data_IF_165793199006
#
_entry.id   IF_165793199006
#
_cell.length_a   1.000
_cell.length_b   1.000
_cell.length_c   1.000
_cell.angle_alpha   90.00
_cell.angle_beta   90.00
_cell.angle_gamma   90.00
#
_symmetry.space_group_name_H-M   'P 1'
#
loop_
_entity.id
_entity.type
_entity.pdbx_description
1 polymer ?
#
# COMPACT_ATOMS: atom_id res chain seq x y z
N UNK A 1 -27.46 -6.65 -9.50
CA UNK A 1 -26.11 -5.96 -9.34
C UNK A 1 -24.95 -5.91 -8.87
N UNK A 2 -23.90 -6.08 -9.05
CA UNK A 2 -22.60 -6.76 -8.10
C UNK A 2 -23.25 -5.38 -6.81
N UNK A 3 -22.57 -5.91 -5.92
CA UNK A 3 -22.65 -4.65 -4.62
C UNK A 3 -21.74 -3.82 -4.42
N UNK A 4 -22.14 -2.59 -4.28
CA UNK A 4 -20.98 -1.83 -4.32
C UNK A 4 -19.88 -1.87 -2.97
N UNK A 5 -18.55 -1.86 -3.39
CA UNK A 5 -17.50 -2.19 -2.82
C UNK A 5 -17.62 -0.93 -1.75
N UNK A 6 -17.49 -0.92 -0.48
CA UNK A 6 -17.26 -0.09 0.76
C UNK A 6 -16.13 0.73 0.48
N UNK A 7 -16.42 2.10 0.45
CA UNK A 7 -15.12 2.88 0.42
C UNK A 7 -14.58 3.07 1.38
N UNK A 8 -13.19 3.75 1.55
CA UNK A 8 -13.10 3.89 2.91
C UNK A 8 -13.53 5.37 3.55
N UNK A 9 -14.37 6.23 2.80
CA UNK A 9 -15.40 7.27 3.74
C UNK A 9 -16.33 6.88 4.19
N UNK A 10 -16.46 5.72 4.55
CA UNK A 10 -17.66 5.40 4.42
C UNK A 10 -17.68 4.87 5.95
N UNK A 11 -16.22 3.97 6.37
CA UNK A 11 -15.39 3.75 7.30
C UNK A 11 -14.69 5.01 8.25
N UNK A 12 -13.96 6.02 7.50
CA UNK A 12 -12.98 7.09 7.98
C UNK A 12 -13.55 8.16 7.67
N UNK A 13 -14.54 8.79 7.57
CA UNK A 13 -14.92 9.94 6.89
C UNK A 13 -14.19 11.23 7.60
N UNK A 14 -13.60 11.64 8.93
CA UNK A 14 -13.34 12.33 8.93
C UNK A 14 -11.30 12.20 8.68
N UNK A 15 -10.79 11.15 8.70
CA UNK A 15 -9.42 11.12 7.72
C UNK A 15 -9.33 11.31 6.39
N UNK A 16 -10.89 11.37 5.79
CA UNK A 16 -10.90 11.34 3.97
C UNK A 16 -11.41 13.08 4.09
N UNK A 17 -11.98 13.60 4.79
CA UNK A 17 -12.00 14.78 4.77
C UNK A 17 -10.72 15.53 4.95
N UNK A 18 -9.94 15.28 5.79
CA UNK A 18 -8.34 15.98 6.41
C UNK A 18 -7.81 15.96 5.26
N UNK A 19 -7.72 14.38 4.57
CA UNK A 19 -6.64 14.20 3.71
C UNK A 19 -6.79 15.20 2.18
N UNK A 20 -8.31 15.28 1.88
CA UNK A 20 -8.74 16.21 1.03
C UNK A 20 -8.64 17.39 1.01
N UNK A 21 -8.92 18.10 2.12
CA UNK A 21 -8.92 19.36 2.24
C UNK A 21 -7.28 19.35 2.34
N UNK A 22 -6.27 19.03 2.60
CA UNK A 22 -4.57 19.22 2.90
C UNK A 22 -4.44 18.91 0.96
N UNK A 23 -5.25 18.13 0.60
CA UNK A 23 -4.88 17.82 -0.87
C UNK A 23 -5.14 19.25 -1.72
N UNK A 24 -6.53 19.87 -1.32
CA UNK A 24 -6.81 20.56 -1.84
C UNK A 24 -5.75 22.09 -1.34
N UNK A 25 -5.43 22.33 -0.38
CA UNK A 25 -4.38 23.43 0.22
C UNK A 25 -3.03 23.02 -0.74
N UNK A 26 -2.43 21.83 -1.03
CA UNK A 26 -1.42 21.99 -1.59
C UNK A 26 -1.63 21.96 -3.27
N UNK A 27 -2.91 21.56 -3.78
CA UNK A 27 -3.27 21.82 -5.46
C UNK A 27 -3.35 23.38 -5.57
N UNK A 28 -4.17 24.14 -3.91
CA UNK A 28 -3.99 25.58 -4.23
C UNK A 28 -2.91 26.44 -4.17
N UNK A 29 -1.44 25.93 -3.89
CA UNK A 29 -0.24 26.47 -3.11
C UNK A 29 -0.89 27.16 -1.88
N UNK A 30 -2.17 26.79 -0.94
CA UNK A 30 -1.45 27.38 0.41
C UNK A 30 -0.95 26.33 1.39
N UNK A 31 -0.90 25.18 1.13
CA UNK A 31 -0.11 24.20 1.46
C UNK A 31 1.82 24.24 0.90
N UNK A 32 2.96 24.65 1.47
CA UNK A 32 3.78 24.31 0.47
C UNK A 32 4.95 23.58 0.83
N UNK A 33 4.73 23.20 2.65
CA UNK A 33 5.91 23.13 3.23
C UNK A 33 5.50 21.83 4.16
N UNK A 34 6.70 20.90 4.39
CA UNK A 34 6.59 19.77 4.92
C UNK A 34 6.24 19.62 6.31
N UNK A 35 7.45 20.63 6.81
CA UNK A 35 7.37 21.17 8.34
C UNK A 35 5.66 21.59 8.92
N UNK A 36 4.57 22.42 8.12
CA UNK A 36 3.79 22.73 8.03
C UNK A 36 2.42 21.35 7.81
N UNK A 37 2.67 20.56 7.16
CA UNK A 37 1.92 19.35 6.71
C UNK A 37 1.84 18.54 8.15
N UNK A 38 3.31 17.95 8.88
CA UNK A 38 3.74 17.72 9.95
C UNK A 38 2.74 17.94 11.04
N UNK A 39 2.96 19.39 11.32
CA UNK A 39 2.14 20.04 12.27
C UNK A 39 0.40 19.59 12.09
N UNK A 40 -0.24 19.81 11.05
CA UNK A 40 -1.40 19.69 10.63
C UNK A 40 -2.12 18.51 10.51
N UNK A 41 -1.24 17.28 10.32
CA UNK A 41 -1.37 15.79 10.65
C UNK A 41 -1.38 15.43 12.37
N UNK A 42 -0.50 16.38 13.22
CA UNK A 42 0.24 16.14 14.70
C UNK A 42 -1.59 16.69 14.97
N UNK A 43 -1.88 17.84 14.87
CA UNK A 43 -2.97 18.46 15.35
C UNK A 43 -4.44 16.93 14.89
N UNK A 44 -4.05 17.19 13.96
CA UNK A 44 -5.41 15.68 13.56
C UNK A 44 -5.59 14.83 14.20
N UNK A 45 -4.23 13.78 14.28
CA UNK A 45 -4.27 12.62 15.26
C UNK A 45 -4.71 12.40 16.67
N UNK A 46 -5.63 12.93 16.99
CA UNK A 46 -6.12 13.08 18.54
C UNK A 46 -6.47 11.69 18.80
N UNK A 47 -6.78 11.30 19.96
CA UNK A 47 -6.47 9.87 20.78
C UNK A 47 -7.97 9.52 19.88
N UNK A 48 -9.22 10.21 19.82
CA UNK A 48 -10.23 9.38 19.73
C UNK A 48 -9.97 9.57 18.07
N UNK A 49 -9.30 9.74 17.18
CA UNK A 49 -9.41 9.92 15.82
C UNK A 49 -8.21 8.55 15.88
N UNK A 50 -7.37 8.47 16.35
CA UNK A 50 -6.41 7.18 16.17
C UNK A 50 -7.19 5.88 16.81
N UNK A 51 -8.06 6.21 17.67
CA UNK A 51 -8.82 4.42 17.98
C UNK A 51 -9.49 4.47 17.04
N UNK A 52 -10.12 5.02 16.61
CA UNK A 52 -11.28 5.05 15.48
C UNK A 52 -11.07 4.06 13.93
N UNK A 53 -9.41 4.59 13.87
CA UNK A 53 -8.81 4.36 12.42
C UNK A 53 -8.24 3.04 12.83
N UNK A 54 -7.59 2.82 14.25
CA UNK A 54 -7.56 1.25 14.75
C UNK A 54 -8.28 0.62 14.86
N UNK A 55 -9.77 1.12 14.99
CA UNK A 55 -10.94 -0.03 14.68
C UNK A 55 -11.27 -0.74 13.72
N UNK A 56 -10.82 0.02 12.19
CA UNK A 56 -10.65 0.19 10.63
C UNK A 56 -9.43 -1.35 11.09
N UNK A 57 -8.16 -0.36 10.63
CA UNK A 57 -6.74 -0.88 10.55
C UNK A 57 -6.13 -1.48 11.54
N UNK A 58 -6.71 -2.56 12.32
CA UNK A 58 -5.86 -2.95 13.49
C UNK A 58 -4.27 -3.10 13.77
N UNK A 59 -3.50 -2.13 14.10
CA UNK A 59 -2.09 -2.07 14.20
C UNK A 59 -2.02 -0.69 13.53
N UNK A 60 -2.53 0.33 13.49
CA UNK A 60 -2.91 1.55 13.69
C UNK A 60 -1.81 2.39 14.28
N UNK A 61 -2.18 1.88 15.15
CA UNK A 61 -1.28 2.50 16.78
C UNK A 61 -0.38 2.53 16.81
N UNK A 62 0.41 1.50 16.66
CA UNK A 62 1.71 0.76 16.31
C UNK A 62 2.28 1.34 15.53
N UNK A 63 2.14 1.12 14.59
CA UNK A 63 2.53 2.30 13.43
C UNK A 63 3.02 3.02 13.71
N UNK A 64 1.75 3.78 13.69
CA UNK A 64 2.19 4.91 14.36
C UNK A 64 3.14 5.84 15.37
N UNK A 65 3.39 5.02 16.55
CA UNK A 65 4.43 5.32 17.01
C UNK A 65 5.83 4.64 16.56
N UNK A 66 5.92 4.49 15.06
CA UNK A 66 7.30 3.87 14.38
C UNK A 66 8.15 5.15 13.85
N UNK A 67 9.30 4.81 14.09
CA UNK A 67 9.89 6.37 13.80
C UNK A 67 9.61 7.84 14.16
N UNK A 68 9.28 7.70 15.59
CA UNK A 68 8.72 9.29 16.50
C UNK A 68 7.48 9.63 15.57
N UNK A 69 6.72 8.70 14.88
CA UNK A 69 5.57 9.15 13.96
C UNK A 69 5.72 9.43 12.40
N UNK A 70 6.48 9.15 11.81
CA UNK A 70 7.54 9.61 10.44
C UNK A 70 6.45 8.36 9.66
N UNK A 71 6.33 7.06 10.46
CA UNK A 71 5.55 6.48 9.50
C UNK A 71 4.13 6.79 9.33
N UNK A 72 3.58 7.02 10.44
CA UNK A 72 2.34 7.69 10.38
C UNK A 72 2.10 9.14 9.28
N UNK A 73 3.11 10.23 9.52
CA UNK A 73 2.90 11.03 8.59
C UNK A 73 3.07 10.94 6.94
N UNK A 74 4.52 9.54 6.71
CA UNK A 74 4.08 8.59 5.47
C UNK A 74 2.86 8.35 4.72
N UNK A 75 2.27 7.54 5.49
CA UNK A 75 0.96 7.15 5.07
C UNK A 75 -0.10 7.95 4.86
N UNK A 76 -0.03 9.23 5.38
CA UNK A 76 -0.85 10.45 5.46
C UNK A 76 -0.84 11.18 4.24
N UNK A 77 0.72 11.14 4.30
CA UNK A 77 1.25 11.28 2.49
C UNK A 77 0.88 10.99 1.40
N UNK A 78 1.14 9.87 1.91
CA UNK A 78 0.39 8.70 0.89
C UNK A 78 -1.18 8.73 0.18
N UNK A 79 -2.07 8.72 1.25
CA UNK A 79 -2.99 9.55 1.11
C UNK A 79 -3.20 10.60 0.33
N UNK A 80 -2.78 11.36 1.11
CA UNK A 80 -2.58 13.14 0.16
C UNK A 80 -2.22 13.15 -1.32
N UNK A 81 -0.97 12.04 -1.49
CA UNK A 81 -0.66 12.21 -2.47
C UNK A 81 -1.64 11.44 -3.89
N UNK A 82 -2.17 10.50 -3.27
CA UNK A 82 -3.21 9.80 -4.23
C UNK A 82 -4.37 10.18 -4.72
N UNK A 83 -4.43 11.41 -4.19
CA UNK A 83 -5.74 12.29 -3.82
C UNK A 83 -5.42 12.90 -5.44
N UNK A 84 -3.92 13.66 -5.15
CA UNK A 84 -3.33 14.48 -6.20
C UNK A 84 -3.21 13.76 -7.00
N UNK A 85 -3.00 12.61 -7.60
CA UNK A 85 -3.01 11.67 -8.77
C UNK A 85 -4.10 11.50 -9.99
N UNK A 86 -3.74 12.00 -11.42
CA UNK A 86 -4.48 12.49 -12.17
C UNK A 86 -4.88 10.99 -12.39
N UNK A 87 -4.30 9.78 -11.77
CA UNK A 87 -4.96 8.30 -12.51
C UNK A 87 -5.94 8.24 -11.59
N UNK A 88 -6.04 8.60 -10.12
CA UNK A 88 -6.84 8.14 -8.91
C UNK A 88 -7.82 8.90 -9.41
N UNK A 89 -8.39 10.46 -9.80
CA UNK A 89 -8.82 11.47 -10.00
C UNK A 89 -10.01 11.06 -11.45
N UNK A 90 -9.19 10.46 -12.14
CA UNK A 90 -9.59 9.68 -13.56
C UNK A 90 -10.37 8.29 -13.25
N UNK A 91 -9.61 7.47 -12.18
CA UNK A 91 -10.50 6.34 -12.17
C UNK A 91 -12.02 6.01 -11.80
N UNK A 92 -12.39 4.62 -12.44
CA UNK A 92 -13.93 4.42 -11.63
C UNK A 92 -13.82 4.57 -10.44
N UNK A 93 -15.11 4.54 -9.58
CA UNK A 93 -15.54 4.90 -8.31
C UNK A 93 -14.99 3.52 -7.31
N UNK A 94 -15.12 2.25 -8.26
CA UNK A 94 -14.50 0.81 -7.53
C UNK A 94 -12.96 1.00 -7.62
N UNK A 95 -12.63 1.24 -8.49
CA UNK A 95 -10.52 1.52 -8.29
C UNK A 95 -10.32 2.40 -7.65
N UNK A 96 -10.84 3.37 -7.35
CA UNK A 96 -10.70 4.55 -6.56
C UNK A 96 -10.52 4.01 -5.36
N UNK A 97 -11.62 3.44 -4.63
CA UNK A 97 -11.67 2.29 -3.44
C UNK A 97 -10.38 1.31 -3.17
N UNK A 98 -10.58 0.50 -4.21
CA UNK A 98 -9.41 -0.22 -4.26
C UNK A 98 -8.04 0.41 -4.08
N UNK A 99 -7.89 1.36 -4.66
CA UNK A 99 -6.06 2.40 -4.60
C UNK A 99 -6.29 2.87 -2.68
N UNK A 100 -7.40 3.29 -2.20
CA UNK A 100 -7.49 3.65 -0.86
C UNK A 100 -7.65 2.71 0.29
N UNK A 101 -7.51 1.69 0.01
CA UNK A 101 -7.82 1.08 0.97
C UNK A 101 -6.28 0.31 1.16
N UNK A 102 -5.69 -0.03 -0.48
CA UNK A 102 -4.40 -0.40 -0.27
C UNK A 102 -3.28 0.74 0.71
N UNK A 103 -3.47 1.91 0.26
CA UNK A 103 -3.00 2.86 0.86
C UNK A 103 -3.06 2.81 2.05
N UNK A 104 -3.96 2.73 2.64
CA UNK A 104 -4.21 2.65 4.07
C UNK A 104 -3.37 1.80 4.63
N UNK A 105 -3.37 0.30 4.04
CA UNK A 105 -2.87 -0.62 4.38
C UNK A 105 -1.16 -0.94 4.13
N UNK A 106 -0.72 0.09 2.91
CA UNK A 106 0.51 -0.60 2.82
C UNK A 106 1.87 -0.54 3.53
N UNK A 107 2.01 0.05 4.38
CA UNK A 107 2.84 0.31 5.79
C UNK A 107 2.63 0.43 7.14
N UNK A 108 1.54 -0.43 7.15
CA UNK A 108 0.73 -0.88 8.35
C UNK A 108 1.59 -1.76 9.54
N UNK A 109 1.94 -2.92 8.63
CA UNK A 109 3.13 -3.71 9.38
C UNK A 109 4.68 -2.94 9.42
N UNK A 110 4.53 -1.62 9.06
CA UNK A 110 6.27 -1.39 9.10
C UNK A 110 6.64 -1.30 10.52
N UNK A 111 8.07 -1.86 11.07
CA UNK A 111 9.06 -1.78 12.10
C UNK A 111 10.67 -1.14 11.22
N UNK A 112 10.51 0.20 12.84
CA UNK A 112 11.61 0.30 12.61
C UNK A 112 12.61 -0.22 13.45
N UNK A 113 13.91 -0.92 13.08
CA UNK A 113 14.84 -1.70 13.66
C UNK A 113 16.13 -1.29 13.55
N UNK A 114 16.46 -0.35 14.29
CA UNK A 114 18.27 0.14 14.53
C UNK A 114 18.53 0.58 13.20
N UNK A 115 17.53 1.03 12.58
CA UNK A 115 18.11 1.98 11.71
C UNK A 115 18.05 1.49 10.40
N UNK A 116 17.62 0.23 9.87
CA UNK A 116 17.78 -0.90 8.94
C UNK A 116 16.27 -0.65 8.07
N UNK A 117 16.35 -1.12 6.64
CA UNK A 117 15.74 -1.08 5.91
C UNK A 117 14.51 -2.37 6.39
N UNK A 118 13.67 -2.27 6.61
CA UNK A 118 12.40 -3.40 6.56
C UNK A 118 11.95 -3.67 5.60
N UNK A 119 12.71 -5.15 5.43
CA UNK A 119 12.12 -5.23 3.75
C UNK A 119 10.81 -6.30 3.91
N UNK A 120 10.75 -6.79 5.19
CA UNK A 120 9.17 -7.68 5.16
C UNK A 120 7.71 -6.37 5.50
N UNK A 121 7.82 -5.73 5.80
CA UNK A 121 6.37 -4.90 6.27
C UNK A 121 5.51 -4.90 5.12
N UNK A 122 5.87 -5.16 4.06
CA UNK A 122 4.78 -5.37 2.92
C UNK A 122 4.09 -6.56 3.14
N UNK A 123 4.27 -7.66 3.39
CA UNK A 123 4.25 -9.06 3.32
C UNK A 123 3.34 -9.17 4.95
N UNK A 124 3.86 -8.25 6.35
CA UNK A 124 2.76 -7.92 7.64
C UNK A 124 1.68 -7.72 7.32
N UNK A 125 1.79 -5.71 6.44
CA UNK A 125 0.51 -5.20 6.07
C UNK A 125 -0.03 -5.79 5.53
N UNK A 126 0.07 -6.77 4.62
CA UNK A 126 -0.86 -7.87 3.69
C UNK A 126 -1.52 -8.74 4.59
N UNK A 127 -0.98 -9.32 5.47
CA UNK A 127 -1.78 -10.09 6.70
C UNK A 127 -2.39 -9.43 7.34
N UNK A 128 -2.49 -8.36 8.06
CA UNK A 128 -3.21 -7.41 8.96
C UNK A 128 -4.38 -7.58 7.77
N UNK A 129 -4.35 -6.79 6.45
CA UNK A 129 -5.24 -6.25 5.73
C UNK A 129 -6.27 -7.50 5.34
N UNK A 130 -5.28 -8.49 5.45
CA UNK A 130 -6.23 -9.79 4.92
C UNK A 130 -7.12 -10.42 5.64
N UNK A 131 -6.67 -10.05 7.15
CA UNK A 131 -7.48 -10.48 8.34
C UNK A 131 -8.56 -9.36 8.91
N UNK A 132 -8.66 -7.87 8.05
CA UNK A 132 -9.70 -7.19 8.62
C UNK A 132 -10.47 -6.62 7.54
N UNK A 133 -9.81 -6.50 6.15
CA UNK A 133 -10.91 -6.26 5.05
C UNK A 133 -12.07 -6.72 5.19
N UNK A 134 -11.80 -8.35 5.54
CA UNK A 134 -13.27 -9.11 4.96
C UNK A 134 -14.62 -8.80 6.71
N UNK A 135 -14.18 -8.35 7.41
CA UNK A 135 -15.08 -7.29 8.83
C UNK A 135 -15.36 -6.29 8.30
N UNK A 136 -14.96 -5.55 7.20
CA UNK A 136 -15.48 -4.07 6.75
C UNK A 136 -16.46 -4.30 5.50
N UNK A 137 -16.91 -5.41 5.55
CA UNK A 137 -17.72 -6.07 4.14
C UNK A 137 -17.44 -5.75 2.95
N UNK A 138 -15.54 -6.14 2.92
CA UNK A 138 -15.04 -5.80 1.37
C UNK A 138 -15.22 -7.50 0.97
N UNK A 139 -15.29 -8.26 1.36
CA UNK A 139 -15.64 -9.90 1.07
C UNK A 139 -17.09 -9.96 0.84
N UNK A 140 -17.27 -10.83 -0.42
CA UNK A 140 -18.74 -10.97 -0.66
C UNK A 140 -18.97 -12.68 0.30
N UNK A 141 -18.29 -13.37 0.91
CA UNK A 141 -18.54 -14.64 1.61
C UNK A 141 -17.61 -15.05 2.81
N UNK A 142 -18.19 -15.72 3.81
CA UNK A 142 -17.63 -16.09 4.82
C UNK A 142 -16.01 -16.15 4.84
N UNK A 143 -15.43 -16.03 5.54
CA UNK A 143 -13.75 -16.33 4.77
C UNK A 143 -13.85 -17.73 5.89
N UNK A 144 -12.52 -18.69 5.49
CA UNK A 144 -12.45 -19.53 6.10
C UNK A 144 -11.18 -19.37 7.69
N UNK A 145 -11.45 -19.65 8.90
CA UNK A 145 -10.13 -18.80 9.63
C UNK A 145 -8.79 -20.12 9.76
N UNK A 146 -9.23 -21.07 9.65
CA UNK A 146 -7.86 -21.91 9.20
C UNK A 146 -6.87 -22.13 7.88
N UNK A 147 -7.84 -21.66 7.31
CA UNK A 147 -6.97 -21.45 5.69
C UNK A 147 -6.64 -20.01 5.94
N UNK A 148 -7.62 -19.28 6.73
CA UNK A 148 -6.50 -17.63 6.82
C UNK A 148 -4.97 -17.83 7.63
N UNK A 149 -5.23 -18.49 8.61
CA UNK A 149 -4.03 -18.57 9.32
C UNK A 149 -2.78 -19.60 9.12
N UNK A 150 -3.48 -20.59 7.96
CA UNK A 150 -2.25 -20.88 7.20
C UNK A 150 -1.76 -20.28 6.44
N UNK A 151 -2.32 -19.44 5.46
CA UNK A 151 -1.65 -18.36 4.41
C UNK A 151 -0.96 -17.76 5.19
N UNK A 152 -1.57 -16.90 6.23
CA UNK A 152 -0.85 -15.88 7.07
C UNK A 152 0.48 -16.21 7.05
N UNK A 153 1.00 -17.65 7.72
CA UNK A 153 2.00 -18.08 8.62
C UNK A 153 2.90 -18.59 7.18
N UNK A 154 2.50 -18.84 5.85
CA UNK A 154 3.26 -19.19 5.21
C UNK A 154 3.71 -17.46 4.47
N UNK A 155 3.07 -16.63 4.43
CA UNK A 155 3.52 -15.19 4.48
C UNK A 155 4.50 -14.85 5.07
N UNK A 156 4.06 -14.96 6.34
CA UNK A 156 4.99 -14.49 7.20
C UNK A 156 6.76 -15.37 7.28
N UNK A 157 6.60 -16.58 6.94
CA UNK A 157 7.93 -17.50 6.46
C UNK A 157 8.35 -16.93 5.08
N UNK A 158 8.11 -16.76 4.11
CA UNK A 158 8.36 -16.10 2.74
C UNK A 158 9.79 -15.51 2.91
N UNK A 159 10.51 -15.95 3.54
CA UNK A 159 12.20 -14.98 3.53
C UNK A 159 13.21 -15.57 3.34
N UNK A 160 14.35 -14.73 2.77
CA UNK A 160 15.74 -15.44 2.47
C UNK A 160 16.58 -14.70 2.98
N UNK A 161 17.57 -14.40 3.72
CA UNK A 161 18.72 -13.97 4.21
C UNK A 161 18.66 -12.96 2.88
N UNK A 162 19.18 -11.49 3.32
CA UNK A 162 20.12 -10.64 2.14
C UNK A 162 21.58 -11.19 1.86
N UNK A 163 21.46 -10.92 0.77
CA UNK A 163 23.11 -11.13 0.27
C UNK A 163 24.18 -10.24 0.95
N UNK A 164 24.30 -9.52 1.11
CA UNK A 164 24.40 -8.76 2.50
C UNK A 164 25.03 -9.10 3.81
N UNK A 165 23.93 -10.49 4.23
CA UNK A 165 24.13 -10.51 5.56
C UNK A 165 22.97 -9.71 6.23
N UNK A 166 22.70 -8.46 5.60
CA UNK A 166 22.24 -7.50 7.00
C UNK A 166 20.81 -7.53 6.99
N UNK A 167 20.20 -8.74 7.18
CA UNK A 167 18.53 -8.93 7.61
C UNK A 167 17.71 -9.84 6.61
N UNK A 168 16.37 -9.70 6.18
CA UNK A 168 15.53 -10.61 5.69
C UNK A 168 15.17 -10.00 4.53
N UNK A 169 15.19 -10.26 3.64
CA UNK A 169 14.41 -10.32 2.09
C UNK A 169 13.27 -10.90 2.01
N UNK A 170 12.05 -10.56 0.78
CA UNK A 170 11.02 -11.59 0.56
C UNK A 170 11.72 -12.52 -0.09
N UNK A 171 11.54 -13.46 -0.29
CA UNK A 171 11.27 -14.82 -0.56
C UNK A 171 10.34 -14.95 -1.75
N UNK A 172 10.74 -14.64 -3.30
CA UNK A 172 9.71 -14.46 -4.83
C UNK A 172 9.45 -15.76 -5.07
N UNK A 173 10.11 -16.66 -4.37
CA UNK A 173 10.12 -18.08 -5.31
C UNK A 173 8.67 -18.32 -4.67
N UNK A 174 8.05 -18.09 -3.61
CA UNK A 174 7.22 -18.66 -2.93
C UNK A 174 6.13 -17.89 -3.01
N UNK A 175 5.95 -16.85 -3.75
CA UNK A 175 5.36 -15.74 -3.85
C UNK A 175 3.78 -16.35 -4.88
N UNK A 176 4.42 -17.00 -6.32
CA UNK A 176 3.36 -17.93 -7.18
C UNK A 176 2.52 -18.19 -6.46
N UNK A 177 2.96 -19.15 -4.80
CA UNK A 177 1.76 -19.86 -4.53
C UNK A 177 1.38 -19.66 -3.69
N UNK A 178 2.12 -18.30 -2.70
CA UNK A 178 1.55 -17.30 -1.90
C UNK A 178 -0.21 -16.95 -2.22
N UNK A 179 -0.21 -16.11 -4.19
CA UNK A 179 -0.65 -15.39 -4.35
C UNK A 179 -1.73 -16.35 -4.77
N UNK A 180 -1.68 -17.56 -5.44
CA UNK A 180 -2.33 -18.60 -5.33
C UNK A 180 -3.21 -18.75 -3.84
N UNK A 181 -2.82 -18.68 -3.34
CA UNK A 181 -3.49 -19.52 -1.85
C UNK A 181 -4.12 -18.13 -1.20
N UNK A 182 -3.97 -17.14 -1.78
CA UNK A 182 -4.85 -15.91 -1.57
C UNK A 182 -6.16 -15.77 -2.26
N UNK A 183 -5.71 -15.65 -3.65
CA UNK A 183 -6.96 -16.28 -4.42
C UNK A 183 -8.31 -17.34 -4.42
N UNK A 184 -7.39 -18.14 -3.77
CA UNK A 184 -8.23 -19.57 -3.11
C UNK A 184 -9.37 -19.38 -2.09
N UNK A 185 -8.93 -18.16 -0.74
CA UNK A 185 -9.60 -18.02 0.05
C UNK A 185 -10.52 -16.99 -0.28
N UNK A 186 -10.29 -15.55 -1.18
CA UNK A 186 -11.07 -14.64 -1.40
C UNK A 186 -11.63 -14.34 -2.82
N UNK A 187 -11.10 -15.40 -3.48
CA UNK A 187 -12.00 -15.43 -4.78
C UNK A 187 -10.45 -14.67 -6.32
N UNK A 188 -10.52 -14.80 -7.10
CA UNK A 188 -9.71 -14.54 -8.00
C UNK A 188 -9.87 -13.04 -8.61
N UNK A 189 -9.08 -11.68 -8.57
CA UNK A 189 -9.60 -10.28 -8.62
C UNK A 189 -10.89 -10.01 -7.62
N UNK A 190 -11.14 -10.71 -6.39
CA UNK A 190 -12.08 -9.93 -5.82
C UNK A 190 -11.26 -8.43 -5.26
N UNK A 191 -12.06 -7.44 -4.55
CA UNK A 191 -11.09 -6.95 -3.82
C UNK A 191 -10.18 -7.01 -2.53
N UNK A 192 -10.56 -7.89 -1.85
CA UNK A 192 -9.74 -8.23 -0.76
C UNK A 192 -8.67 -8.90 -1.33
N UNK A 193 -8.80 -9.74 -2.55
CA UNK A 193 -7.56 -10.22 -3.26
C UNK A 193 -6.41 -9.27 -3.97
N UNK A 194 -7.18 -8.23 -4.28
CA UNK A 194 -6.59 -7.18 -5.07
C UNK A 194 -5.63 -6.18 -4.32
N UNK A 195 -6.29 -5.78 -3.08
CA UNK A 195 -5.84 -5.10 -2.06
C UNK A 195 -4.47 -5.67 -1.65
N UNK A 196 -4.77 -6.90 -1.12
CA UNK A 196 -3.63 -7.62 -0.45
C UNK A 196 -3.17 -7.45 -1.18
N UNK A 197 -3.20 -8.37 -2.65
CA UNK A 197 -1.74 -8.67 -3.39
C UNK A 197 -1.06 -7.16 -3.78
N UNK A 198 -1.89 -6.03 -3.86
CA UNK A 198 -0.83 -4.55 -3.91
C UNK A 198 -0.13 -4.22 -2.95
N UNK A 199 -0.77 -4.52 -1.19
CA UNK A 199 -0.17 -4.09 -0.05
C UNK A 199 1.19 -5.08 -0.64
N UNK A 200 0.97 -6.34 -0.72
CA UNK A 200 2.11 -6.77 -0.68
C UNK A 200 3.34 -6.87 -1.64
N UNK A 201 2.99 -6.57 -2.56
CA UNK A 201 3.84 -6.15 -4.00
C UNK A 201 4.47 -5.05 -4.13
N UNK A 202 3.84 -3.79 -3.31
CA UNK A 202 4.37 -2.62 -3.74
C UNK A 202 5.81 -2.48 -3.61
N UNK A 203 6.49 -3.24 -2.88
CA UNK A 203 7.95 -3.37 -2.81
C UNK A 203 8.46 -4.35 -3.57
N UNK A 204 8.01 -5.07 -4.52
CA UNK A 204 8.09 -5.95 -5.12
C UNK A 204 8.63 -5.48 -6.82
N UNK A 205 8.78 -3.91 -6.89
CA UNK A 205 9.18 -3.77 -8.30
C UNK A 205 10.33 -2.37 -7.77
N UNK A 206 11.28 -2.20 -8.62
CA UNK A 206 12.43 -1.71 -8.88
C UNK A 206 11.97 -0.44 -9.45
N UNK A 207 11.39 0.99 -8.34
CA UNK A 207 11.01 1.66 -9.21
C UNK A 207 12.10 3.53 -9.00
N UNK A 208 13.35 2.84 -8.27
CA UNK A 208 13.92 4.29 -7.50
C UNK A 208 15.30 3.76 -8.43
N UNK A 209 15.91 4.22 -9.48
CA UNK A 209 16.87 4.01 -9.91
C UNK A 209 18.56 3.22 -9.39
N UNK A 210 19.09 4.80 -8.67
CA UNK A 210 19.33 4.92 -7.48
C UNK A 210 19.30 4.22 -6.05
N UNK A 211 18.30 3.54 -5.78
CA UNK A 211 18.72 2.88 -4.74
C UNK A 211 17.44 1.41 -5.02
N UNK A 212 18.11 0.51 -6.26
CA UNK A 212 17.61 -0.79 -6.37
C UNK A 212 17.23 -1.20 -5.16
N UNK A 213 15.84 -2.27 -5.21
CA UNK A 213 15.15 -3.01 -4.11
C UNK A 213 15.64 -4.76 -4.23
N UNK A 214 16.90 -5.26 -3.95
CA UNK A 214 17.28 -6.41 -3.95
C UNK A 214 15.83 -7.37 -3.60
N UNK A 215 15.06 -7.34 -3.10
CA UNK A 215 13.76 -8.18 -3.07
C UNK A 215 12.93 -8.19 -4.91
N UNK A 216 12.92 -7.38 -5.63
CA UNK A 216 11.89 -7.24 -6.48
C UNK A 216 12.25 -7.98 -7.30
N UNK A 217 10.95 -7.89 -8.23
CA UNK A 217 10.91 -9.52 -9.13
C UNK A 217 11.98 -9.19 -10.46
N UNK A 218 11.63 -10.52 -10.62
CA UNK A 218 12.95 -10.47 -11.78
C UNK A 218 11.69 -10.65 -13.24
N UNK A 219 12.31 -9.63 -14.03
CA UNK A 219 11.11 -9.83 -15.27
C UNK A 219 10.46 -11.30 -15.74
N UNK A 220 11.10 -12.28 -15.75
CA UNK A 220 10.66 -13.41 -15.50
C UNK A 220 9.70 -14.09 -14.47
N UNK A 221 9.53 -13.20 -13.14
CA UNK A 221 8.91 -13.73 -12.21
C UNK A 221 7.44 -12.60 -12.26
N UNK A 222 7.53 -11.60 -13.04
CA UNK A 222 6.45 -10.56 -13.26
C UNK A 222 4.95 -11.46 -13.85
N UNK A 223 4.99 -12.17 -14.76
CA UNK A 223 3.90 -12.55 -15.07
C UNK A 223 3.50 -14.00 -14.18
N UNK A 224 4.23 -14.18 -13.51
CA UNK A 224 3.71 -15.57 -12.49
C UNK A 224 3.06 -14.46 -10.58
N UNK A 225 3.51 -13.28 -10.75
CA UNK A 225 2.90 -12.87 -9.45
C UNK A 225 2.16 -11.61 -10.14
N UNK A 226 2.01 -11.01 -10.88
CA UNK A 226 0.91 -9.74 -11.47
C UNK A 226 0.30 -10.05 -12.67
N UNK A 227 -1.30 -10.15 -12.44
CA UNK A 227 -2.12 -10.16 -13.18
C UNK A 227 -2.38 -8.86 -13.81
N UNK A 228 -3.19 -8.89 -14.94
CA UNK A 228 -3.44 -7.39 -15.49
C UNK A 228 -4.70 -6.48 -14.89
N UNK A 229 -5.84 -7.03 -14.01
CA UNK A 229 -6.52 -6.60 -13.12
C UNK A 229 -5.57 -5.91 -11.70
N UNK A 230 -4.78 -6.60 -11.44
CA UNK A 230 -3.80 -5.75 -9.81
C UNK A 230 -3.84 -4.56 -10.70
N UNK A 231 -2.41 -4.35 -11.97
CA UNK A 231 -2.02 -3.33 -12.35
C UNK A 231 -2.14 -2.19 -12.11
N UNK A 232 -3.65 -1.48 -12.47
CA UNK A 232 -3.59 -0.11 -12.05
C UNK A 232 -4.00 0.04 -10.39
N UNK A 233 -4.07 -1.18 -9.80
CA UNK A 233 -4.25 -0.60 -8.27
C UNK A 233 -3.20 -0.60 -7.61
N UNK A 234 -1.68 -1.31 -8.03
CA UNK A 234 -0.46 -1.50 -7.60
C UNK A 234 0.35 -0.53 -8.33
N UNK A 235 -0.09 -0.14 -9.72
CA UNK A 235 0.36 1.14 -10.26
C UNK A 235 0.40 2.70 -9.40
N UNK A 236 -1.39 2.67 -8.81
CA UNK A 236 -1.74 3.92 -7.99
C UNK A 236 -1.52 3.76 -6.67
N UNK A 237 -1.09 2.19 -5.91
CA UNK A 237 -0.32 2.82 -4.68
C UNK A 237 0.90 3.12 -4.97
N UNK A 238 1.91 2.56 -5.77
CA UNK A 238 3.08 3.17 -5.89
C UNK A 238 3.58 4.35 -6.59
N UNK A 239 2.55 4.83 -7.70
CA UNK A 239 3.04 6.33 -7.78
C UNK A 239 2.45 7.17 -6.37
N UNK A 240 1.78 7.15 -5.44
CA UNK A 240 1.40 7.95 -4.70
C UNK A 240 2.29 7.67 -3.33
N UNK A 241 2.80 6.39 -3.07
CA UNK A 241 4.19 6.20 -2.10
C UNK A 241 4.93 7.16 -2.78
N UNK A 242 5.58 6.93 -4.15
CA UNK A 242 6.56 7.41 -4.48
C UNK A 242 6.60 9.08 -4.62
N UNK A 243 5.42 9.70 -4.94
CA UNK A 243 5.14 11.15 -4.86
C UNK A 243 5.28 11.70 -3.34
N UNK A 244 4.75 10.40 -2.65
CA UNK A 244 4.65 11.48 -0.94
C UNK A 244 6.03 11.57 -0.59
N UNK A 245 6.81 11.09 -0.70
CA UNK A 245 8.53 11.66 -0.31
C UNK A 245 9.05 12.66 -0.67
N UNK A 246 8.38 13.16 -2.42
CA UNK A 246 8.79 14.03 -2.87
C UNK A 246 7.73 15.06 -3.27
N UNK A 247 7.29 15.18 -1.90
CA UNK A 247 5.27 15.74 -2.50
C UNK A 247 5.59 17.58 -2.82
N UNK A 248 6.87 18.02 -1.51
CA UNK A 248 6.69 19.25 -2.08
C UNK A 248 8.10 19.76 -3.01
N UNK A 249 8.64 19.05 -3.26
CA UNK A 249 10.16 18.86 -4.52
C UNK A 249 9.34 18.26 -5.97
N UNK A 250 9.37 19.29 -6.85
CA UNK A 250 8.22 19.05 -7.99
C UNK A 250 9.38 18.28 -8.95
N UNK A 251 10.83 18.79 -8.91
CA UNK A 251 11.79 18.16 -9.61
C UNK A 251 11.92 16.86 -9.27
N UNK A 252 11.77 16.50 -8.00
CA UNK A 252 12.41 14.99 -7.73
C UNK A 252 11.33 14.41 -8.17
N UNK A 253 10.39 15.05 -7.70
CA UNK A 253 8.92 14.21 -7.96
C UNK A 253 8.64 13.63 -9.69
N UNK A 254 8.62 14.25 -10.52
CA UNK A 254 8.68 14.66 -11.92
C UNK A 254 9.71 12.98 -11.70
N UNK A 255 10.90 13.05 -11.57
CA UNK A 255 11.76 11.88 -12.20
C UNK A 255 11.55 11.18 -11.77
N UNK A 256 10.96 10.45 -10.29
CA UNK A 256 10.67 8.97 -9.46
C UNK A 256 9.32 9.18 -9.95
N UNK A 257 8.58 9.49 -10.38
CA UNK A 257 7.31 9.85 -11.09
C UNK A 257 7.31 8.72 -12.41
N UNK A 258 8.43 9.04 -13.31
CA UNK A 258 8.69 9.15 -14.66
C UNK A 258 9.70 7.42 -14.64
N UNK A 259 10.04 7.22 -13.49
CA UNK A 259 11.11 6.20 -13.24
C UNK A 259 9.91 4.71 -12.79
N UNK A 260 8.25 5.01 -12.13
CA UNK A 260 7.38 3.86 -11.71
C UNK A 260 6.64 3.71 -12.97
N UNK A 261 6.52 4.90 -13.62
CA UNK A 261 5.86 4.71 -14.74
C UNK A 261 6.34 3.66 -16.39
N UNK A 262 7.79 3.83 -16.44
CA UNK A 262 8.55 3.14 -16.64
C UNK A 262 8.74 1.45 -16.53
N UNK A 263 8.51 1.42 -15.51
CA UNK A 263 8.58 0.29 -14.33
C UNK A 263 6.99 -0.53 -15.15
N UNK A 264 5.92 0.06 -15.01
CA UNK A 264 4.94 -0.52 -14.87
C UNK A 264 4.62 -0.59 -16.89
N UNK A 265 5.18 0.46 -17.67
CA UNK A 265 5.13 0.01 -18.86
C UNK A 265 6.14 -1.69 -18.70
N UNK A 266 7.14 -1.96 -18.49
CA UNK A 266 7.60 -3.25 -18.32
C UNK A 266 6.72 -4.19 -18.03
N UNK A 267 6.38 -3.93 -17.31
CA UNK A 267 5.19 -5.40 -15.91
C UNK A 267 3.87 -5.42 -17.10
N UNK A 268 3.70 -4.02 -17.88
CA UNK A 268 2.70 -4.67 -19.00
C UNK A 268 2.87 -5.21 -20.23
N UNK A 269 4.87 -5.11 -20.43
CA UNK A 269 4.87 -5.73 -21.55
C UNK A 269 5.24 -7.26 -21.33
N UNK A 270 5.79 -7.49 -19.90
CA UNK A 270 5.72 -8.82 -19.05
C UNK A 270 4.63 -9.61 -19.00
N UNK A 271 3.33 -8.71 -18.90
CA UNK A 271 2.41 -9.58 -18.76
C UNK A 271 1.51 -10.27 -20.01
N UNK A 272 2.38 -9.16 -21.53
CA UNK A 272 1.36 -9.40 -22.93
C UNK A 272 0.34 -8.07 -22.99
N UNK A 273 0.37 -7.41 -22.18
CA UNK A 273 -0.30 -6.33 -22.66
C UNK A 273 -0.06 -5.03 -23.62
#
# INVERSE_FOLDING_TARGET
MEPTLPRLEDHLPDLLDHVRALAAEIAGGQLQRGDELVQRNRDFYTTGRMAAIESVAPGWQDMATQADGATLNHVTQVLISLHLLPEYRQAEQRLQALMEWSVLYHDLGKQVVGGQRDALHAFRSATMAARSLPKLGLSGSAVDPAGLSHWTGRVLGASVAAPDGKGLLQDNRQLPEILAGLEQLFGAGSPVALIVQAVMLHQSLSVVPEWPNPGSLAETEIPRCIRPALVPVLEGLMLADSDAWQLFEPVSKAKYRDSTLAAFAEVRRAIGG
#
